data_IF_649008231007
#
_entry.id   IF_649008231007
#
_cell.length_a   1.000
_cell.length_b   1.000
_cell.length_c   1.000
_cell.angle_alpha   90.00
_cell.angle_beta   90.00
_cell.angle_gamma   90.00
#
_symmetry.space_group_name_H-M   'P 1'
#
loop_
_entity.id
_entity.type
_entity.pdbx_description
1 polymer ?
#
# COMPACT_ATOMS: atom_id res chain seq x y z
N UNK A 1 58.69 -5.58 -33.46
CA UNK A 1 57.26 -6.37 -33.36
C UNK A 1 56.88 -6.74 -32.16
N UNK A 2 56.27 -5.90 -31.55
CA UNK A 2 55.45 -6.05 -30.36
C UNK A 2 54.11 -5.72 -31.26
N UNK A 3 53.27 -5.88 -31.19
CA UNK A 3 51.31 -6.12 -31.37
C UNK A 3 50.63 -5.25 -30.22
N UNK A 4 50.08 -4.13 -30.22
CA UNK A 4 49.29 -3.66 -29.30
C UNK A 4 47.58 -4.59 -29.30
N UNK A 5 47.68 -5.14 -27.79
CA UNK A 5 46.35 -5.62 -28.18
C UNK A 5 45.69 -5.03 -26.80
N UNK A 6 44.82 -4.08 -27.43
CA UNK A 6 43.55 -3.35 -26.88
C UNK A 6 42.62 -4.06 -26.56
N UNK A 7 42.32 -4.67 -25.31
CA UNK A 7 40.71 -5.23 -25.00
C UNK A 7 40.09 -4.68 -24.64
N UNK A 8 39.26 -4.40 -25.50
CA UNK A 8 37.37 -3.48 -24.87
C UNK A 8 36.81 -4.91 -24.46
N UNK A 9 36.44 -3.91 -23.53
CA UNK A 9 36.29 -4.72 -22.07
C UNK A 9 34.29 -4.38 -22.42
N UNK A 10 33.56 -4.68 -23.51
CA UNK A 10 32.12 -5.11 -23.52
C UNK A 10 31.66 -4.63 -21.91
N UNK A 11 31.33 -4.34 -20.91
CA UNK A 11 30.75 -4.39 -19.93
C UNK A 11 29.27 -4.22 -20.30
N UNK A 12 29.06 -6.05 -20.42
CA UNK A 12 27.37 -6.23 -20.21
C UNK A 12 26.75 -5.79 -19.46
N UNK A 13 26.26 -4.44 -18.87
CA UNK A 13 25.53 -4.02 -17.49
C UNK A 13 23.99 -4.65 -18.35
N UNK A 14 23.91 -5.86 -16.73
CA UNK A 14 22.86 -6.53 -17.04
C UNK A 14 21.63 -5.28 -16.29
N UNK A 15 20.90 -5.03 -17.35
CA UNK A 15 19.91 -3.91 -16.94
C UNK A 15 18.93 -4.88 -16.05
N UNK A 16 18.88 -5.10 -14.36
CA UNK A 16 17.96 -5.71 -13.82
C UNK A 16 16.42 -5.34 -14.42
N UNK A 17 15.85 -6.26 -14.43
CA UNK A 17 14.51 -6.30 -14.47
C UNK A 17 13.46 -5.29 -13.69
N UNK A 18 12.75 -4.03 -13.74
CA UNK A 18 12.37 -3.30 -12.69
C UNK A 18 11.48 -4.25 -11.66
N UNK A 19 11.79 -4.06 -10.25
CA UNK A 19 11.15 -5.13 -9.50
C UNK A 19 9.20 -4.67 -9.72
N UNK A 20 8.38 -5.29 -9.92
CA UNK A 20 6.83 -5.12 -9.91
C UNK A 20 6.54 -4.57 -8.59
N UNK A 21 7.04 -5.26 -7.33
CA UNK A 21 6.88 -5.12 -6.29
C UNK A 21 7.35 -3.86 -5.21
N UNK A 22 8.42 -3.08 -6.43
CA UNK A 22 8.75 -1.95 -6.11
C UNK A 22 7.47 -0.28 -5.85
N UNK A 23 6.90 -0.71 -6.37
CA UNK A 23 5.16 0.15 -6.67
C UNK A 23 4.34 -0.49 -5.59
N UNK A 24 4.18 0.60 -5.28
CA UNK A 24 2.87 0.20 -4.11
C UNK A 24 1.47 1.67 -3.44
N UNK A 25 0.32 0.80 -4.00
CA UNK A 25 -0.72 1.99 -3.77
C UNK A 25 -0.88 1.43 -2.01
N UNK A 26 -0.92 2.73 -1.23
CA UNK A 26 -1.07 2.26 0.11
C UNK A 26 -2.10 3.18 0.58
N UNK A 27 -2.86 4.33 -0.40
CA UNK A 27 -4.23 4.93 -0.13
C UNK A 27 -4.90 5.28 -1.37
N UNK A 28 -5.84 5.32 -1.84
CA UNK A 28 -6.90 4.28 -1.12
C UNK A 28 -6.71 2.72 -2.12
N UNK A 29 -7.01 1.67 -1.11
CA UNK A 29 -6.83 0.07 -1.45
C UNK A 29 -8.18 -0.47 -2.63
N UNK A 30 -7.86 -1.61 -3.13
CA UNK A 30 -8.65 -2.05 -4.22
C UNK A 30 -10.04 -2.19 -3.43
N UNK A 31 -11.49 -1.99 -4.51
CA UNK A 31 -12.85 -1.68 -3.80
C UNK A 31 -12.63 -1.17 -2.94
N UNK A 32 -11.92 -0.03 -2.45
CA UNK A 32 -12.32 1.29 -1.33
C UNK A 32 -13.78 2.11 -1.44
N UNK A 33 -14.44 2.56 -0.81
CA UNK A 33 -15.26 2.90 -0.97
C UNK A 33 -15.42 4.67 -0.29
N UNK A 34 -15.40 5.54 -0.74
CA UNK A 34 -15.32 7.15 0.23
C UNK A 34 -16.67 7.79 -0.30
N UNK A 35 -17.25 8.51 1.28
CA UNK A 35 -18.47 9.28 0.94
C UNK A 35 -18.04 10.45 -0.38
N UNK A 36 -18.88 11.42 -1.02
CA UNK A 36 -18.38 12.38 -1.62
C UNK A 36 -17.21 12.99 -0.95
N UNK A 37 -16.50 13.97 -1.10
CA UNK A 37 -15.61 14.91 -0.60
C UNK A 37 -14.10 15.03 -1.28
N UNK A 38 -12.92 15.30 -0.02
CA UNK A 38 -11.61 15.04 -0.21
C UNK A 38 -11.35 13.72 -0.17
N UNK A 39 -10.78 13.13 -0.96
CA UNK A 39 -9.76 12.04 -0.16
C UNK A 39 -8.40 11.98 -0.43
N UNK A 40 -7.33 11.29 -0.05
CA UNK A 40 -5.80 11.45 -0.29
C UNK A 40 -5.44 10.12 -0.85
N UNK A 41 -4.49 10.03 -1.72
CA UNK A 41 -3.78 9.08 -2.38
C UNK A 41 -2.63 9.12 -1.56
N UNK A 42 -2.03 8.12 -0.80
CA UNK A 42 -0.61 7.89 -0.89
C UNK A 42 0.15 6.59 -1.62
N UNK A 43 1.05 6.92 -2.26
CA UNK A 43 1.77 6.00 -3.12
C UNK A 43 3.22 5.71 -2.89
N UNK A 44 3.75 4.45 -3.17
CA UNK A 44 5.39 4.79 -3.26
C UNK A 44 5.92 3.80 -4.52
N UNK A 45 6.48 4.52 -5.12
CA UNK A 45 7.50 4.26 -6.50
C UNK A 45 8.58 5.18 -6.64
N UNK A 46 9.68 4.28 -7.20
CA UNK A 46 11.01 5.12 -8.02
C UNK A 46 10.54 5.59 -9.42
N UNK A 47 10.62 7.26 -8.84
CA UNK A 47 9.79 7.95 -10.25
C UNK A 47 8.59 7.75 -10.70
N UNK A 48 7.42 7.28 -9.82
CA UNK A 48 6.61 7.05 -9.88
C UNK A 48 5.20 8.07 -10.00
N UNK A 49 4.52 7.65 -11.02
CA UNK A 49 3.45 8.79 -11.67
C UNK A 49 2.23 8.34 -11.05
N UNK A 50 1.12 9.19 -10.83
CA UNK A 50 0.12 8.79 -10.58
C UNK A 50 -1.28 9.15 -11.63
N UNK A 51 -2.11 8.23 -12.05
CA UNK A 51 -3.14 8.48 -12.97
C UNK A 51 -4.29 8.27 -12.52
N UNK A 52 -5.46 9.21 -12.65
CA UNK A 52 -7.00 8.98 -12.11
C UNK A 52 -7.74 9.02 -13.60
N UNK A 53 -8.38 7.65 -13.77
CA UNK A 53 -9.33 8.08 -15.00
C UNK A 53 -8.41 8.30 -16.12
N UNK A 54 -7.18 8.29 -16.79
CA UNK A 54 -6.58 8.11 -17.78
C UNK A 54 -5.97 9.37 -17.38
N UNK A 55 -6.34 10.32 -16.54
CA UNK A 55 -5.56 12.08 -16.17
C UNK A 55 -4.58 12.18 -15.24
N UNK A 56 -3.38 12.70 -15.67
CA UNK A 56 -2.01 12.42 -14.69
C UNK A 56 -2.74 12.98 -13.49
N UNK A 57 -2.51 12.96 -12.24
CA UNK A 57 -2.74 13.15 -10.59
C UNK A 57 -1.27 14.01 -10.91
N UNK A 58 -1.48 15.30 -9.99
CA UNK A 58 -0.78 16.56 -9.62
C UNK A 58 -0.08 15.52 -8.40
N UNK A 59 0.95 15.17 -8.39
CA UNK A 59 1.57 14.22 -6.77
C UNK A 59 2.27 15.45 -6.00
N UNK A 60 2.63 15.74 -5.11
CA UNK A 60 3.55 16.34 -3.99
C UNK A 60 4.54 14.76 -3.97
N UNK A 61 5.92 15.08 -4.28
CA UNK A 61 7.27 14.48 -3.21
C UNK A 61 8.04 14.73 -2.48
N UNK A 62 7.02 14.43 -0.94
CA UNK A 62 7.49 14.93 0.32
C UNK A 62 8.99 14.47 1.13
N UNK A 63 9.21 13.19 0.35
CA UNK A 63 10.14 12.26 0.21
C UNK A 63 10.61 11.66 -0.81
N UNK A 64 11.91 10.87 -1.12
CA UNK A 64 12.36 9.86 -2.26
C UNK A 64 11.18 8.83 -2.34
N UNK A 65 10.53 8.49 -3.88
CA UNK A 65 9.82 7.96 -3.94
C UNK A 65 8.23 7.76 -3.15
N UNK A 66 8.09 8.77 -2.24
CA UNK A 66 6.55 8.55 -1.77
C UNK A 66 5.53 9.81 -2.52
N UNK A 67 4.90 9.53 -3.02
CA UNK A 67 3.78 10.45 -3.80
C UNK A 67 2.84 10.59 -2.71
N UNK A 68 2.04 11.53 -2.76
CA UNK A 68 1.08 12.26 -1.92
C UNK A 68 0.26 13.45 -2.45
N UNK A 69 -1.27 12.72 -2.71
CA UNK A 69 -1.98 14.05 -3.23
C UNK A 69 -3.21 13.71 -2.87
N UNK A 70 -3.96 15.02 -2.43
CA UNK A 70 -5.34 15.55 -2.25
C UNK A 70 -6.18 16.28 -3.42
N UNK A 71 -7.36 15.37 -3.06
CA UNK A 71 -8.42 15.69 -4.51
C UNK A 71 -9.66 15.25 -4.19
N UNK A 72 -10.71 15.57 -5.03
CA UNK A 72 -12.26 15.60 -4.99
C UNK A 72 -12.66 15.09 -6.21
N UNK A 73 -12.59 13.92 -6.48
CA UNK A 73 -12.99 13.09 -7.16
C UNK A 73 -14.56 13.05 -7.50
N UNK A 74 -15.14 13.02 -8.94
CA UNK A 74 -16.76 13.28 -8.71
C UNK A 74 -16.71 11.97 -8.31
N UNK A 75 -18.39 12.03 -8.07
CA UNK A 75 -19.12 11.02 -7.92
C UNK A 75 -19.11 9.43 -8.93
N UNK A 76 -19.08 8.29 -8.66
CA UNK A 76 -18.72 7.08 -9.23
C UNK A 76 -17.40 5.97 -8.96
N UNK A 77 -17.70 5.44 -10.31
CA UNK A 77 -16.36 4.36 -9.81
C UNK A 77 -15.23 5.30 -10.36
N UNK A 78 -13.68 4.82 -9.99
CA UNK A 78 -12.60 5.01 -10.38
C UNK A 78 -11.34 4.65 -10.43
N UNK A 79 -10.65 4.62 -11.28
CA UNK A 79 -9.61 4.10 -11.73
C UNK A 79 -8.38 4.58 -11.34
N UNK A 80 -7.56 4.43 -10.63
CA UNK A 80 -6.42 4.73 -10.01
C UNK A 80 -4.81 3.88 -10.19
N UNK A 81 -3.99 4.44 -11.45
CA UNK A 81 -3.01 3.74 -11.61
C UNK A 81 -1.37 4.49 -10.91
N UNK A 82 -1.09 3.92 -10.73
CA UNK A 82 0.73 4.21 -10.48
C UNK A 82 1.32 3.57 -11.52
N UNK A 83 2.47 4.60 -12.33
CA UNK A 83 3.38 4.01 -13.23
C UNK A 83 4.90 4.28 -12.68
N UNK A 84 5.74 3.36 -12.73
CA UNK A 84 6.87 3.38 -12.65
C UNK A 84 7.66 2.76 -13.59
N UNK A 85 8.58 3.36 -13.99
CA UNK A 85 9.67 2.74 -15.31
C UNK A 85 8.73 2.26 -16.28
N UNK A 86 8.76 0.75 -16.35
CA UNK A 86 8.13 -0.05 -17.48
C UNK A 86 6.84 -1.23 -16.75
N UNK A 87 6.58 -0.93 -15.24
CA UNK A 87 5.64 -1.32 -14.92
C UNK A 87 4.79 -0.37 -14.21
N UNK A 88 3.43 -1.23 -13.73
CA UNK A 88 2.15 -0.34 -13.21
C UNK A 88 1.66 -1.42 -12.58
N UNK A 89 0.81 -0.58 -12.01
CA UNK A 89 0.07 -0.84 -10.53
C UNK A 89 -1.62 -0.14 -10.73
N UNK A 90 -2.49 -0.58 -10.76
CA UNK A 90 -4.23 -0.37 -10.97
C UNK A 90 -4.59 -0.83 -9.35
N UNK A 91 -5.82 0.05 -9.29
CA UNK A 91 -6.33 -0.02 -7.92
C UNK A 91 -7.84 0.32 -8.93
N UNK A 92 -9.04 0.11 -8.55
CA UNK A 92 -10.43 0.53 -8.96
C UNK A 92 -11.05 0.84 -7.11
N UNK A 93 -11.45 2.30 -6.56
CA UNK A 93 -12.25 2.42 -5.95
C UNK A 93 -13.45 3.36 -6.07
N UNK A 94 -14.51 4.01 -5.61
CA UNK A 94 -15.92 4.47 -5.95
C UNK A 94 -15.57 5.44 -4.85
N UNK A 95 -16.51 7.07 -5.22
CA UNK A 95 -16.77 8.17 -4.54
C UNK A 95 -18.25 8.12 -4.32
N UNK A 96 -18.87 8.17 -3.40
CA UNK A 96 -20.20 8.73 -3.58
C UNK A 96 -21.19 8.01 -1.82
N UNK A 97 -22.39 8.37 -2.09
CA UNK A 97 -23.10 7.73 -0.58
C UNK A 97 -23.57 6.29 -1.09
N UNK A 98 -23.60 5.56 -1.77
CA UNK A 98 -24.57 4.34 -1.92
C UNK A 98 -23.57 3.37 -2.99
N UNK A 99 -22.37 2.82 -2.56
CA UNK A 99 -21.59 2.14 -3.29
C UNK A 99 -22.15 0.64 -3.80
N UNK A 100 -21.32 0.36 -4.70
CA UNK A 100 -22.05 -0.94 -5.48
C UNK A 100 -21.11 -2.32 -4.19
N UNK A 101 -21.92 -3.12 -4.23
CA UNK A 101 -21.80 -3.99 -3.28
C UNK A 101 -20.10 -4.80 -3.06
N UNK A 102 -19.45 -4.97 -4.64
CA UNK A 102 -18.24 -4.60 -4.91
C UNK A 102 -17.37 -4.09 -3.87
N UNK A 103 -17.61 -2.62 -3.43
CA UNK A 103 -16.89 -1.97 -2.93
C UNK A 103 -17.47 -1.90 -1.70
N UNK A 104 -16.27 -1.08 -0.30
CA UNK A 104 -16.54 -1.35 0.77
C UNK A 104 -16.17 0.24 1.47
N UNK A 105 -16.68 0.26 2.30
CA UNK A 105 -16.36 1.77 3.29
C UNK A 105 -14.84 1.61 3.19
N UNK A 106 -13.95 2.56 3.47
CA UNK A 106 -12.20 3.03 3.41
C UNK A 106 -12.24 2.83 5.35
N UNK A 107 -11.78 2.54 5.64
CA UNK A 107 -11.66 3.14 7.11
C UNK A 107 -9.99 3.72 7.06
N UNK A 108 -9.85 4.67 7.77
CA UNK A 108 -8.58 5.54 7.18
C UNK A 108 -7.79 5.32 8.75
N UNK A 109 -6.48 4.89 8.71
CA UNK A 109 -5.54 4.93 9.81
C UNK A 109 -4.45 5.73 9.76
N UNK A 110 -4.27 6.72 10.78
CA UNK A 110 -4.85 7.03 11.68
C UNK A 110 -6.03 7.31 11.19
N UNK A 111 -7.13 7.44 12.52
CA UNK A 111 -8.07 8.09 12.12
C UNK A 111 -8.22 9.34 12.06
N UNK A 112 -7.13 10.08 12.42
CA UNK A 112 -6.97 11.91 12.31
C UNK A 112 -5.71 11.79 11.87
N UNK A 113 -5.64 13.22 10.89
CA UNK A 113 -4.64 13.20 9.91
C UNK A 113 -3.13 13.46 10.98
N UNK A 114 -1.93 12.93 10.78
CA UNK A 114 -0.99 12.36 11.51
C UNK A 114 0.05 12.94 10.52
N UNK A 115 1.22 13.69 10.91
CA UNK A 115 2.39 13.65 9.88
C UNK A 115 3.26 12.48 9.74
N UNK A 116 3.38 11.80 8.69
CA UNK A 116 4.39 10.92 8.15
C UNK A 116 5.38 10.18 8.81
N UNK A 117 6.25 11.73 9.64
CA UNK A 117 7.34 11.35 10.64
C UNK A 117 6.71 10.81 12.00
N UNK A 118 5.46 11.08 12.62
CA UNK A 118 5.10 10.26 13.65
C UNK A 118 5.77 8.90 14.21
N UNK A 119 5.00 8.56 12.51
CA UNK A 119 4.73 6.61 11.96
C UNK A 119 6.24 6.36 11.84
N UNK A 120 7.26 6.78 10.70
CA UNK A 120 8.24 6.64 10.07
C UNK A 120 9.40 7.79 10.48
N UNK A 121 10.44 6.93 10.67
CA UNK A 121 11.90 8.01 10.17
C UNK A 121 12.52 7.84 9.37
N UNK A 122 13.51 8.69 9.34
CA UNK A 122 14.24 9.20 8.57
C UNK A 122 15.78 8.40 8.37
N UNK A 123 16.17 7.78 7.08
CA UNK A 123 17.76 6.88 7.49
C UNK A 123 18.04 8.67 6.88
N UNK A 124 19.53 8.84 6.51
CA UNK A 124 20.37 9.61 6.44
C UNK A 124 20.67 10.35 5.26
N UNK A 125 19.53 9.43 3.93
CA UNK A 125 19.25 9.65 2.86
C UNK A 125 17.58 9.65 2.71
N UNK A 126 16.98 10.19 3.82
CA UNK A 126 15.74 10.58 3.70
C UNK A 126 14.65 9.38 3.74
N UNK A 127 15.16 8.05 3.18
CA UNK A 127 13.88 7.25 2.91
C UNK A 127 13.17 6.70 4.19
N UNK A 128 12.03 6.23 4.21
CA UNK A 128 11.46 5.74 5.77
C UNK A 128 12.04 4.62 5.99
N UNK A 129 12.52 4.11 7.58
CA UNK A 129 12.18 3.35 8.14
C UNK A 129 11.09 3.33 8.87
N UNK A 130 9.82 2.46 9.26
CA UNK A 130 8.94 2.27 9.99
C UNK A 130 9.87 2.57 11.70
N UNK A 131 8.73 3.34 12.58
CA UNK A 131 9.55 3.78 14.20
C UNK A 131 8.87 3.63 14.87
N UNK A 132 7.73 3.73 14.68
CA UNK A 132 7.08 3.77 15.78
C UNK A 132 6.11 2.35 15.99
N UNK A 133 6.60 1.07 16.14
CA UNK A 133 5.82 0.30 16.43
C UNK A 133 4.31 0.11 16.85
N UNK A 134 3.07 -0.10 16.84
CA UNK A 134 1.72 -0.22 16.69
C UNK A 134 1.67 0.73 18.04
N UNK A 135 2.32 0.22 18.99
CA UNK A 135 2.31 0.27 20.76
C UNK A 135 2.98 2.23 21.29
N UNK A 136 2.87 2.78 20.13
CA UNK A 136 2.86 4.19 20.44
C UNK A 136 2.09 4.89 20.39
N UNK A 137 0.84 4.38 20.34
CA UNK A 137 -0.26 4.61 20.34
C UNK A 137 -1.58 3.52 20.87
N UNK A 138 -1.03 2.44 20.22
CA UNK A 138 -2.21 1.23 20.77
C UNK A 138 -1.76 0.51 22.39
N UNK A 139 -2.53 0.39 23.11
CA UNK A 139 -2.18 -1.09 24.43
C UNK A 139 -1.68 -1.86 23.52
N UNK A 140 -0.45 -1.85 24.22
CA UNK A 140 0.41 -3.72 24.20
C UNK A 140 -0.76 -4.84 25.04
N UNK A 141 -0.96 -4.57 25.67
CA UNK A 141 -1.83 -5.42 26.69
C UNK A 141 -2.85 -5.86 26.21
N UNK A 142 -3.74 -4.72 25.49
CA UNK A 142 -4.77 -5.03 24.23
C UNK A 142 -4.53 -6.18 23.07
N UNK A 143 -3.51 -6.25 22.98
CA UNK A 143 -2.75 -6.85 21.41
C UNK A 143 -3.48 -8.47 21.55
N UNK A 144 -3.39 -9.12 22.10
CA UNK A 144 -4.09 -10.54 22.46
C UNK A 144 -5.53 -10.61 22.45
N UNK A 145 -5.88 -9.76 22.74
CA UNK A 145 -7.72 -9.63 22.13
C UNK A 145 -7.84 -9.57 21.17
N UNK A 146 -7.45 -9.16 19.82
CA UNK A 146 -7.41 -8.58 18.41
C UNK A 146 -6.72 -9.47 17.58
N UNK A 147 -5.67 -10.05 17.87
CA UNK A 147 -4.31 -10.72 17.52
C UNK A 147 -4.45 -12.59 18.13
N UNK A 148 -3.73 -13.41 16.87
CA UNK A 148 -3.66 -14.81 17.49
C UNK A 148 -2.59 -14.88 17.93
N UNK A 149 -1.46 -13.92 16.92
CA UNK A 149 -0.32 -14.44 17.32
C UNK A 149 0.19 -13.19 18.68
N UNK A 150 1.30 -13.53 18.98
CA UNK A 150 2.07 -12.64 19.56
C UNK A 150 2.62 -12.00 19.23
N UNK A 151 2.61 -10.76 19.40
CA UNK A 151 3.76 -9.30 19.18
C UNK A 151 5.01 -9.51 18.73
N UNK A 152 5.87 -10.76 19.79
CA UNK A 152 7.24 -11.23 19.56
C UNK A 152 7.14 -11.84 18.36
N UNK A 153 6.25 -12.71 18.50
CA UNK A 153 6.62 -13.68 17.13
C UNK A 153 5.66 -12.76 15.69
N UNK A 154 5.18 -12.17 15.04
CA UNK A 154 5.15 -11.46 14.10
C UNK A 154 5.88 -10.21 14.18
N UNK A 155 7.31 -9.45 13.93
CA UNK A 155 7.94 -8.89 14.30
C UNK A 155 7.63 -7.60 13.14
N UNK A 156 6.74 -7.52 12.37
CA UNK A 156 6.31 -6.42 11.42
C UNK A 156 4.72 -7.06 11.16
N UNK A 157 4.48 -5.73 11.52
CA UNK A 157 2.79 -5.69 11.53
C UNK A 157 2.43 -5.81 10.01
N UNK A 158 3.35 -5.16 9.23
CA UNK A 158 2.54 -4.71 7.87
C UNK A 158 2.71 -5.40 7.10
N UNK A 159 2.96 -6.89 7.75
CA UNK A 159 2.49 -7.91 6.81
C UNK A 159 1.53 -8.42 6.62
N UNK A 160 0.55 -7.86 7.48
CA UNK A 160 -0.82 -8.60 7.51
C UNK A 160 -1.53 -6.82 7.93
N UNK A 161 -1.22 -5.66 8.31
CA UNK A 161 -1.59 -4.64 8.31
C UNK A 161 -1.22 -3.40 7.66
N UNK A 162 -2.27 -2.99 6.96
CA UNK A 162 -1.85 -1.81 6.59
C UNK A 162 -1.87 -0.60 7.28
N UNK A 163 -1.06 0.43 7.53
CA UNK A 163 -1.06 1.59 8.47
C UNK A 163 -1.66 2.70 7.89
N UNK A 164 -2.09 2.36 6.59
CA UNK A 164 -2.58 3.91 5.91
C UNK A 164 -4.12 3.62 5.73
N UNK A 165 -4.96 2.41 6.37
CA UNK A 165 -5.96 2.17 6.12
C UNK A 165 -6.34 1.10 5.38
N UNK A 166 -7.23 0.26 5.32
CA UNK A 166 -8.12 -0.86 4.55
C UNK A 166 -9.48 -0.68 4.42
N UNK A 167 -10.26 -1.39 3.74
CA UNK A 167 -11.50 -1.67 3.89
C UNK A 167 -11.44 -3.09 4.73
N UNK A 168 -10.55 -3.62 5.44
CA UNK A 168 -10.95 -5.14 5.98
C UNK A 168 -11.05 -4.53 7.33
N UNK A 169 -11.45 -5.20 8.87
CA UNK A 169 -11.53 -5.42 9.50
C UNK A 169 -10.21 -5.31 10.34
N UNK A 170 -9.88 -4.68 11.50
CA UNK A 170 -8.52 -4.45 12.00
C UNK A 170 -7.90 -3.78 10.76
N UNK A 171 -7.90 -3.25 9.94
CA UNK A 171 -7.04 -2.53 8.99
C UNK A 171 -5.84 -3.74 8.08
N UNK A 172 -6.50 -4.77 7.88
CA UNK A 172 -5.65 -5.98 7.54
C UNK A 172 -5.46 -5.72 5.41
N UNK A 173 -4.36 -6.09 5.35
CA UNK A 173 -4.08 -5.94 3.20
C UNK A 173 -5.11 -7.15 2.88
N UNK A 174 -5.17 -7.84 3.28
CA UNK A 174 -6.46 -9.32 2.37
C UNK A 174 -7.63 -9.26 3.71
N UNK A 175 -8.50 -9.80 3.05
CA UNK A 175 -9.44 -10.57 3.98
C UNK A 175 -8.81 -11.78 4.42
N UNK A 176 -9.23 -11.58 6.21
CA UNK A 176 -8.85 -12.84 7.46
C UNK A 176 -8.27 -14.00 7.23
N UNK A 177 -9.35 -14.20 6.45
CA UNK A 177 -9.13 -16.01 5.65
C UNK A 177 -7.75 -16.15 4.90
N UNK A 178 -7.44 -15.15 3.70
CA UNK A 178 -6.36 -14.59 2.88
C UNK A 178 -4.99 -14.83 3.55
N UNK A 179 -5.56 -13.64 4.90
CA UNK A 179 -4.41 -13.50 5.84
C UNK A 179 -3.49 -14.42 5.84
N UNK A 180 -4.47 -15.19 6.61
CA UNK A 180 -3.88 -16.50 7.54
C UNK A 180 -2.75 -17.76 6.56
N UNK A 181 -3.54 -17.13 5.45
CA UNK A 181 -3.15 -18.40 3.80
C UNK A 181 -2.09 -18.04 3.92
N UNK A 182 -1.41 -16.74 3.75
CA UNK A 182 0.15 -15.80 3.77
C UNK A 182 1.52 -17.12 4.34
N UNK A 183 0.57 -17.90 5.55
CA UNK A 183 1.84 -18.47 5.94
C UNK A 183 1.28 -19.71 6.46
N UNK A 184 0.24 -20.23 6.94
CA UNK A 184 -0.69 -21.31 6.88
C UNK A 184 -1.51 -22.01 5.89
N UNK A 185 -1.32 -23.16 5.50
CA UNK A 185 -2.25 -23.76 4.47
C UNK A 185 -3.65 -23.57 4.90
N UNK A 186 -4.76 -23.09 5.02
CA UNK A 186 -5.78 -22.67 5.14
C UNK A 186 -6.68 -23.59 4.35
N UNK A 187 -7.71 -24.61 4.84
CA UNK A 187 -8.22 -25.68 4.32
C UNK A 187 -9.31 -24.91 3.73
N UNK A 188 -9.89 -25.10 2.34
CA UNK A 188 -10.49 -24.90 1.19
C UNK A 188 -12.20 -24.88 2.23
N UNK A 189 -12.57 -25.07 3.08
CA UNK A 189 -13.44 -25.14 4.21
C UNK A 189 -13.67 -23.56 5.00
N UNK A 190 -12.48 -23.46 4.65
CA UNK A 190 -12.73 -21.97 5.39
C UNK A 190 -12.57 -20.60 4.77
N UNK A 191 -12.59 -21.12 3.43
CA UNK A 191 -13.00 -20.18 2.58
C UNK A 191 -14.43 -19.59 2.58
N UNK A 192 -14.85 -18.55 3.35
CA UNK A 192 -16.01 -18.04 3.68
C UNK A 192 -16.19 -17.06 2.61
N UNK A 193 -17.18 -17.25 1.56
CA UNK A 193 -17.75 -16.78 0.83
C UNK A 193 -18.59 -15.82 0.99
N UNK A 194 -18.07 -14.34 0.76
CA UNK A 194 -18.36 -13.17 0.89
C UNK A 194 -19.90 -12.61 1.27
N UNK A 195 -21.15 -13.46 0.82
CA UNK A 195 -22.40 -13.75 0.99
C UNK A 195 -23.20 -14.05 2.03
N UNK A 196 -22.40 -14.87 3.09
CA UNK A 196 -22.94 -15.40 3.66
C UNK A 196 -23.16 -14.61 5.48
N UNK A 197 -22.74 -13.43 5.13
CA UNK A 197 -22.56 -12.47 6.51
C UNK A 197 -24.22 -11.63 6.41
N UNK A 198 -25.08 -12.14 6.85
CA UNK A 198 -26.00 -11.48 7.17
C UNK A 198 -25.89 -10.56 8.67
#
# INVERSE_FOLDING_TARGET
MIKGFWQVLFAFGLAMAPDPEAGKILRPVEGAAFPPGEISIIATAPGGKLVLDGQPVSAEQPFPDVLQAKMMPSAGPHKLELIWETSRRQINFFVGDRPPAKFRPFHQHPPLAVECTQCHGLSRKGRFRFTGGCFGCHQQETFPKTHHHPSHVLEQCGQCHNAHGSTEKAHLILPREKTCGLCHSVPESFKINAEKVK
#
